data_IF_078110958463
#
_entry.id   IF_078110958463
#
_cell.length_a   1.000
_cell.length_b   1.000
_cell.length_c   1.000
_cell.angle_alpha   90.00
_cell.angle_beta   90.00
_cell.angle_gamma   90.00
#
_symmetry.space_group_name_H-M   'P 1'
#
loop_
_entity.id
_entity.type
_entity.pdbx_description
1 polymer ?
#
# COMPACT_ATOMS: atom_id res chain seq x y z
N UNK A 1 -8.73 -27.50 48.10
CA UNK A 1 -8.17 -26.53 48.47
C UNK A 1 -6.69 -26.46 47.64
N UNK A 2 -5.92 -27.32 47.21
CA UNK A 2 -4.76 -27.58 46.46
C UNK A 2 -4.11 -27.05 45.38
N UNK A 3 -5.48 -27.49 44.48
CA UNK A 3 -5.26 -27.61 42.84
C UNK A 3 -5.84 -25.93 42.38
N UNK A 4 -6.66 -25.25 43.09
CA UNK A 4 -6.81 -23.75 42.74
C UNK A 4 -5.60 -22.89 43.33
N UNK A 5 -4.63 -23.19 44.61
CA UNK A 5 -3.81 -22.69 44.79
C UNK A 5 -2.52 -22.62 43.75
N UNK A 6 -2.42 -23.87 43.04
CA UNK A 6 -1.41 -24.42 42.10
C UNK A 6 -2.07 -23.18 40.76
N UNK A 7 -2.90 -23.06 40.38
CA UNK A 7 -3.83 -22.34 39.11
C UNK A 7 -3.22 -21.06 39.26
N UNK A 8 -3.61 -20.70 40.67
CA UNK A 8 -3.32 -18.90 40.51
C UNK A 8 -1.77 -18.80 41.08
N UNK A 9 -0.75 -19.46 41.35
CA UNK A 9 0.62 -19.59 41.06
C UNK A 9 1.34 -19.74 39.41
N UNK A 10 0.70 -20.51 38.92
CA UNK A 10 0.81 -20.49 37.15
C UNK A 10 0.31 -19.22 36.32
N UNK A 11 -0.83 -18.73 36.65
CA UNK A 11 -1.63 -17.83 36.05
C UNK A 11 -0.62 -16.10 36.72
N UNK A 12 -0.56 -16.06 37.91
CA UNK A 12 0.49 -15.38 38.19
C UNK A 12 2.40 -14.92 37.75
N UNK A 13 2.95 -16.22 36.99
CA UNK A 13 3.59 -16.47 36.55
C UNK A 13 3.90 -16.53 34.99
N UNK A 14 2.64 -16.70 34.33
CA UNK A 14 2.75 -16.19 33.06
C UNK A 14 2.38 -14.66 32.56
N UNK A 15 1.57 -13.90 34.19
CA UNK A 15 1.86 -12.58 33.98
C UNK A 15 2.97 -12.06 33.99
N UNK A 16 3.72 -12.56 35.09
CA UNK A 16 4.83 -12.27 35.18
C UNK A 16 5.96 -12.27 33.46
N UNK A 17 5.88 -13.49 32.86
CA UNK A 17 6.50 -13.58 31.33
C UNK A 17 5.91 -12.82 30.47
N UNK A 18 4.25 -12.45 30.66
CA UNK A 18 4.05 -11.29 29.40
C UNK A 18 4.32 -9.85 29.81
N UNK A 19 4.83 -9.68 30.95
CA UNK A 19 5.32 -8.48 31.73
C UNK A 19 6.59 -8.05 30.78
N UNK A 20 7.31 -9.05 30.48
CA UNK A 20 8.84 -9.12 29.97
C UNK A 20 8.87 -8.31 28.61
N UNK A 21 7.60 -8.82 27.70
CA UNK A 21 7.52 -8.45 26.54
C UNK A 21 7.04 -7.20 26.11
N UNK A 22 8.38 -6.42 26.23
CA UNK A 22 7.96 -4.97 26.36
C UNK A 22 8.62 -4.40 24.48
N UNK A 23 8.00 -4.96 23.62
CA UNK A 23 8.69 -4.55 22.31
C UNK A 23 8.53 -5.70 21.26
N UNK A 24 8.33 -5.74 20.15
CA UNK A 24 8.47 -6.85 19.38
C UNK A 24 9.58 -5.98 17.93
N UNK A 25 10.29 -7.04 17.32
CA UNK A 25 10.66 -6.65 16.00
C UNK A 25 9.47 -7.26 14.53
N UNK A 26 10.34 -6.57 13.48
CA UNK A 26 9.84 -6.45 12.34
C UNK A 26 10.86 -7.44 11.71
N UNK A 27 10.17 -8.11 10.90
CA UNK A 27 11.51 -8.84 9.77
C UNK A 27 10.91 -8.88 8.46
N UNK A 28 11.10 -7.89 7.50
CA UNK A 28 10.14 -8.47 6.07
C UNK A 28 8.72 -7.69 6.47
N UNK A 29 8.00 -8.18 6.08
CA UNK A 29 6.43 -7.83 5.88
C UNK A 29 5.74 -8.99 7.02
N UNK A 30 6.90 -9.19 8.48
CA UNK A 30 6.17 -9.86 9.10
C UNK A 30 6.64 -9.46 11.02
N UNK A 31 5.95 -9.50 12.09
CA UNK A 31 6.18 -9.48 13.15
C UNK A 31 6.49 -10.91 13.67
N UNK A 32 7.98 -10.47 14.16
CA UNK A 32 8.70 -11.66 14.83
C UNK A 32 8.07 -11.69 16.16
N UNK A 33 7.18 -13.06 16.51
CA UNK A 33 6.88 -13.33 17.62
C UNK A 33 8.37 -13.59 18.65
N UNK A 34 8.05 -13.43 20.15
CA UNK A 34 9.09 -13.63 20.84
C UNK A 34 9.12 -15.39 21.12
N UNK A 35 10.05 -15.91 21.34
CA UNK A 35 10.22 -17.31 22.05
C UNK A 35 10.18 -17.23 23.54
N UNK A 36 8.92 -17.81 24.16
CA UNK A 36 8.68 -17.67 25.79
C UNK A 36 8.72 -19.15 26.17
N UNK A 37 9.46 -20.17 26.93
CA UNK A 37 9.76 -21.05 27.74
C UNK A 37 8.75 -21.69 27.77
N UNK A 38 7.90 -22.77 27.13
CA UNK A 38 7.13 -23.50 27.79
C UNK A 38 5.81 -22.56 28.28
N UNK A 39 5.54 -21.69 26.84
CA UNK A 39 4.32 -21.11 26.38
C UNK A 39 4.55 -20.98 24.68
N UNK A 40 3.21 -21.00 24.40
CA UNK A 40 2.82 -20.60 23.26
C UNK A 40 2.00 -19.10 22.93
N UNK A 41 3.04 -18.23 22.00
CA UNK A 41 2.82 -16.69 22.10
C UNK A 41 2.14 -16.57 20.96
N UNK A 42 1.11 -15.47 20.80
CA UNK A 42 -0.02 -15.62 19.72
C UNK A 42 -0.29 -14.14 19.86
N UNK A 43 -0.73 -13.54 18.99
CA UNK A 43 -1.61 -12.13 18.53
C UNK A 43 -3.23 -12.07 18.99
N UNK A 44 -3.15 -11.69 19.99
CA UNK A 44 -4.53 -11.53 20.58
C UNK A 44 -5.56 -10.24 19.89
N UNK A 45 -5.36 -8.98 19.77
CA UNK A 45 -5.92 -8.23 19.04
C UNK A 45 -4.65 -7.18 18.42
N UNK A 46 -4.54 -6.64 17.52
CA UNK A 46 -4.57 -5.22 16.51
C UNK A 46 -5.66 -4.15 16.76
N UNK A 47 -4.49 -2.94 16.78
CA UNK A 47 -5.46 -1.88 16.65
C UNK A 47 -5.71 -1.41 14.89
N UNK A 48 -5.08 -2.04 13.95
CA UNK A 48 -5.44 -1.80 12.80
C UNK A 48 -5.09 -3.10 12.00
N UNK A 49 -6.16 -3.74 11.75
CA UNK A 49 -6.12 -5.63 11.69
C UNK A 49 -5.53 -5.67 9.83
N UNK A 50 -6.02 -3.89 9.27
CA UNK A 50 -5.45 -4.24 7.87
C UNK A 50 -4.05 -3.93 7.57
N UNK A 51 -3.39 -3.36 8.38
CA UNK A 51 -1.47 -2.72 8.31
C UNK A 51 -1.07 -4.30 8.77
N UNK A 52 -1.57 -4.96 10.33
CA UNK A 52 -0.77 -6.22 10.68
C UNK A 52 -1.87 -6.87 11.60
N UNK A 53 -2.03 -7.71 10.63
CA UNK A 53 -2.92 -8.91 10.78
C UNK A 53 -2.49 -10.03 12.36
N UNK A 54 -3.17 -10.14 12.63
CA UNK A 54 -3.28 -11.42 13.74
C UNK A 54 -2.48 -12.61 13.57
N UNK A 55 -1.87 -13.05 12.49
CA UNK A 55 -0.76 -14.20 12.04
C UNK A 55 0.45 -13.15 12.29
N UNK A 56 0.53 -12.03 12.33
CA UNK A 56 1.70 -11.12 12.18
C UNK A 56 2.07 -10.75 10.84
N UNK A 57 1.58 -10.97 9.84
CA UNK A 57 1.36 -10.55 8.95
C UNK A 57 1.62 -9.10 8.73
N UNK A 58 2.47 -8.27 8.13
CA UNK A 58 2.82 -6.68 7.51
C UNK A 58 2.08 -6.35 6.55
N UNK A 59 0.84 -5.61 5.97
CA UNK A 59 0.51 -4.93 4.70
C UNK A 59 1.13 -3.34 4.86
N UNK A 60 2.12 -3.28 4.27
CA UNK A 60 2.71 -2.01 4.83
C UNK A 60 2.06 -0.48 3.97
N UNK A 61 1.13 -0.27 4.87
CA UNK A 61 -0.05 1.68 4.09
C UNK A 61 1.09 2.54 3.02
N UNK A 62 0.01 3.02 2.77
CA UNK A 62 1.22 4.74 2.27
C UNK A 62 1.88 5.59 2.87
N UNK A 63 1.82 5.74 4.08
CA UNK A 63 2.33 6.21 5.01
C UNK A 63 2.75 5.79 6.14
N UNK A 64 3.71 6.23 7.17
CA UNK A 64 4.26 5.30 8.27
C UNK A 64 3.02 5.50 9.70
N UNK A 65 3.26 4.11 9.87
CA UNK A 65 1.82 3.64 10.56
C UNK A 65 2.06 3.07 12.26
N UNK A 66 1.81 3.42 13.05
CA UNK A 66 1.62 3.02 14.46
C UNK A 66 0.76 2.14 15.12
N UNK A 67 0.98 0.78 15.28
CA UNK A 67 -0.36 -0.43 15.23
C UNK A 67 0.19 -0.84 16.75
N UNK A 68 -0.72 -0.98 17.58
CA UNK A 68 -0.76 -1.81 19.12
C UNK A 68 -1.13 -2.70 18.91
N UNK A 69 -0.46 -3.95 19.26
CA UNK A 69 -0.82 -5.42 19.35
C UNK A 69 -0.70 -5.52 21.05
N UNK A 70 -1.87 -6.54 21.00
CA UNK A 70 -1.50 -7.50 22.16
C UNK A 70 -1.23 -9.01 22.07
N UNK A 71 -0.27 -9.24 22.66
CA UNK A 71 0.00 -10.90 22.54
C UNK A 71 -0.65 -11.59 23.77
N UNK A 72 -1.28 -12.74 23.66
CA UNK A 72 -1.37 -13.95 24.56
C UNK A 72 0.03 -14.59 24.82
N UNK A 73 -0.18 -15.15 25.80
CA UNK A 73 0.67 -16.48 26.14
C UNK A 73 0.21 -17.59 26.92
N UNK A 74 -0.17 -18.36 26.06
CA UNK A 74 -0.91 -19.75 26.59
C UNK A 74 0.13 -20.70 27.48
N UNK A 75 -0.08 -21.30 28.33
CA UNK A 75 0.93 -22.11 28.76
C UNK A 75 0.99 -23.74 28.16
N UNK A 76 2.07 -23.99 27.41
CA UNK A 76 2.09 -25.51 26.94
C UNK A 76 1.80 -26.81 27.86
N UNK A 77 1.00 -27.02 27.03
CA UNK A 77 0.25 -28.35 27.61
C UNK A 77 -1.26 -27.93 28.70
N UNK A 78 -1.46 -26.43 28.91
CA UNK A 78 -2.57 -26.15 29.77
C UNK A 78 -2.96 -24.86 29.23
N UNK A 79 -4.11 -24.98 28.56
CA UNK A 79 -4.96 -23.92 28.02
C UNK A 79 -5.24 -23.54 29.09
N UNK A 80 -5.70 -23.51 29.85
CA UNK A 80 -6.41 -22.47 30.73
C UNK A 80 -5.67 -22.03 31.55
N UNK A 81 -4.04 -21.56 31.39
CA UNK A 81 -3.30 -20.90 32.13
C UNK A 81 -2.85 -19.84 30.78
N UNK A 82 -3.72 -18.57 30.92
CA UNK A 82 -3.23 -17.86 29.76
C UNK A 82 -2.60 -15.95 30.59
N UNK A 83 -1.59 -15.73 30.16
CA UNK A 83 -2.12 -14.17 30.01
C UNK A 83 -1.54 -13.27 29.18
N UNK A 84 -1.82 -12.13 29.14
CA UNK A 84 -2.17 -11.01 27.97
C UNK A 84 -0.84 -10.08 28.20
N UNK A 85 -0.10 -9.47 27.14
CA UNK A 85 0.93 -8.25 27.32
C UNK A 85 -0.16 -6.67 27.64
N UNK A 86 0.70 -6.27 27.71
CA UNK A 86 0.46 -4.61 27.79
C UNK A 86 0.24 -4.47 26.01
N UNK A 87 -0.61 -3.89 25.90
CA UNK A 87 -0.50 -3.17 24.12
C UNK A 87 1.30 -2.25 23.68
N UNK A 88 1.38 -3.33 22.91
CA UNK A 88 2.74 -2.88 22.41
C UNK A 88 2.46 -2.41 21.13
N UNK A 89 3.78 -0.69 20.99
CA UNK A 89 3.61 -0.10 19.25
C UNK A 89 4.58 -1.06 18.58
N UNK A 90 4.19 -1.37 17.54
CA UNK A 90 4.85 -1.74 16.72
C UNK A 90 4.89 -0.67 15.47
N UNK A 91 6.12 -0.40 14.79
CA UNK A 91 6.11 0.73 13.84
C UNK A 91 6.23 -0.13 12.57
N UNK A 92 5.14 0.11 11.46
CA UNK A 92 5.17 -0.20 10.13
C UNK A 92 5.70 0.98 9.39
N UNK A 93 6.76 0.78 8.41
CA UNK A 93 7.23 1.71 7.42
C UNK A 93 5.87 1.78 6.69
N UNK A 94 5.88 2.79 5.95
CA UNK A 94 5.05 3.42 4.51
C UNK A 94 6.01 2.28 3.92
N UNK A 95 4.80 2.15 2.72
CA UNK A 95 5.33 1.40 1.21
C UNK A 95 6.40 1.81 0.48
N UNK A 96 7.51 1.44 0.32
CA UNK A 96 8.33 1.71 -0.53
C UNK A 96 7.93 1.36 -2.22
N UNK A 97 7.70 2.37 -2.98
CA UNK A 97 7.12 1.69 -4.60
C UNK A 97 8.15 1.43 -4.99
N UNK A 98 8.53 0.39 -6.00
CA UNK A 98 9.31 0.06 -7.27
C UNK A 98 9.24 1.20 -8.11
N UNK A 99 10.45 1.12 -8.70
CA UNK A 99 9.96 2.63 -10.05
C UNK A 99 9.02 2.35 -10.93
N UNK A 100 8.70 0.51 -11.24
CA UNK A 100 7.41 0.42 -11.74
C UNK A 100 6.20 0.82 -11.35
N UNK A 101 6.06 0.65 -10.09
CA UNK A 101 4.68 1.36 -9.30
C UNK A 101 4.69 2.90 -9.71
N UNK A 102 5.72 3.47 -9.12
CA UNK A 102 5.79 5.21 -9.26
C UNK A 102 5.39 5.49 -10.78
N UNK A 103 5.91 5.12 -11.72
CA UNK A 103 5.49 5.11 -12.84
C UNK A 103 3.66 5.13 -13.32
N UNK A 104 3.16 4.23 -12.66
CA UNK A 104 1.62 3.87 -12.90
C UNK A 104 1.33 4.65 -11.91
N UNK A 105 1.30 5.20 -11.04
CA UNK A 105 1.41 6.21 -10.12
C UNK A 105 1.56 7.48 -10.27
N UNK A 106 2.25 7.95 -10.90
CA UNK A 106 2.40 9.21 -11.83
C UNK A 106 1.25 9.31 -13.31
N UNK A 107 1.45 8.04 -13.95
CA UNK A 107 0.27 8.13 -15.13
C UNK A 107 -1.13 8.21 -14.48
N UNK A 108 -1.32 7.60 -13.45
CA UNK A 108 -2.93 7.71 -13.08
C UNK A 108 -3.09 9.13 -12.21
N UNK A 109 -2.16 10.12 -12.56
CA UNK A 109 -2.47 11.54 -12.18
C UNK A 109 -3.18 12.34 -13.27
N UNK A 110 -2.51 11.77 -14.21
CA UNK A 110 -3.24 12.14 -15.61
C UNK A 110 -4.15 12.01 -15.78
N UNK A 111 -5.64 13.11 -15.49
CA UNK A 111 -6.94 12.91 -15.85
C UNK A 111 -7.81 13.57 -17.03
N UNK A 112 -6.91 14.63 -16.99
CA UNK A 112 -7.73 15.55 -18.16
C UNK A 112 -6.40 16.36 -18.90
N UNK A 113 -6.57 16.51 -20.08
CA UNK A 113 -5.70 17.36 -21.13
C UNK A 113 -6.04 18.54 -21.67
N UNK A 114 -5.28 19.88 -21.65
CA UNK A 114 -5.65 21.01 -22.51
C UNK A 114 -5.27 20.87 -23.71
N UNK A 115 -6.11 22.11 -24.68
CA UNK A 115 -5.70 22.00 -26.11
C UNK A 115 -5.67 23.63 -25.83
N UNK A 116 -4.71 23.80 -26.76
CA UNK A 116 -3.79 25.11 -27.30
C UNK A 116 -3.34 25.37 -28.75
N UNK A 117 -4.09 26.42 -29.29
CA UNK A 117 -3.48 26.43 -30.67
C UNK A 117 -3.40 25.24 -31.83
N UNK A 118 -5.27 24.39 -31.84
CA UNK A 118 -5.03 23.44 -32.48
C UNK A 118 -3.97 22.01 -32.33
N UNK A 119 -3.75 22.33 -31.14
CA UNK A 119 -2.80 21.10 -30.44
C UNK A 119 -3.23 20.69 -29.23
N UNK A 120 -2.68 18.98 -28.94
CA UNK A 120 -3.38 19.00 -27.24
C UNK A 120 -1.64 19.40 -26.47
N UNK A 121 -2.07 19.73 -25.42
CA UNK A 121 -0.98 20.39 -24.09
C UNK A 121 -0.71 19.28 -23.56
N UNK A 122 0.50 18.36 -24.17
CA UNK A 122 1.00 17.32 -23.17
C UNK A 122 1.61 17.80 -21.96
N UNK A 123 1.32 17.36 -20.76
CA UNK A 123 1.60 17.54 -19.38
C UNK A 123 2.81 17.35 -18.90
N UNK A 124 4.03 17.95 -18.18
CA UNK A 124 5.17 17.67 -18.24
C UNK A 124 5.40 17.04 -16.89
N UNK A 125 6.02 15.45 -16.58
CA UNK A 125 6.22 14.77 -15.19
C UNK A 125 7.52 15.13 -15.48
N UNK A 126 8.48 15.37 -14.03
CA UNK A 126 9.20 15.14 -13.49
C UNK A 126 10.20 13.91 -13.98
N UNK A 127 11.26 13.87 -14.97
CA UNK A 127 12.15 12.75 -14.92
C UNK A 127 11.16 11.97 -15.96
N UNK A 128 10.47 12.22 -16.44
CA UNK A 128 9.48 10.93 -17.72
C UNK A 128 9.35 11.99 -18.50
N UNK A 129 9.43 10.81 -20.05
CA UNK A 129 9.21 11.45 -21.46
C UNK A 129 7.47 11.24 -21.36
N UNK A 130 6.70 11.77 -21.98
CA UNK A 130 5.21 12.02 -22.06
C UNK A 130 4.91 11.83 -23.45
N UNK A 131 4.14 10.89 -23.88
CA UNK A 131 3.72 10.80 -25.32
C UNK A 131 2.37 10.36 -25.34
N UNK A 132 1.47 10.00 -26.60
CA UNK A 132 0.30 10.23 -26.96
C UNK A 132 0.95 8.69 -27.52
N UNK A 133 -0.01 7.35 -26.92
CA UNK A 133 0.39 6.57 -27.24
C UNK A 133 -0.83 5.61 -28.03
N UNK A 134 -2.01 6.18 -28.60
CA UNK A 134 -2.97 6.03 -29.19
C UNK A 134 -4.44 7.36 -29.14
N UNK A 135 -5.30 7.46 -30.21
CA UNK A 135 -5.98 8.26 -30.54
C UNK A 135 -7.33 7.36 -30.70
N UNK A 136 -8.69 7.36 -30.51
CA UNK A 136 -9.68 6.78 -30.68
C UNK A 136 -10.61 7.33 -32.21
N UNK A 137 -9.39 8.72 -32.46
CA UNK A 137 -10.07 9.17 -33.90
C UNK A 137 -8.74 10.03 -34.47
N UNK A 138 -7.86 9.10 -34.87
CA UNK A 138 -6.40 9.90 -35.40
C UNK A 138 -6.58 10.43 -36.54
N UNK A 139 -7.70 10.61 -37.56
CA UNK A 139 -7.75 11.38 -38.15
C UNK A 139 -8.39 13.18 -37.59
N UNK A 140 -9.12 13.62 -36.00
CA UNK A 140 -8.96 14.26 -35.69
C UNK A 140 -8.08 14.72 -34.70
N UNK A 141 -7.15 13.79 -33.81
CA UNK A 141 -6.19 13.74 -32.75
C UNK A 141 -5.14 12.79 -33.25
N UNK A 142 -4.02 13.45 -33.88
CA UNK A 142 -2.72 12.64 -34.64
C UNK A 142 -1.77 12.83 -33.02
N UNK A 143 -1.12 11.27 -33.19
CA UNK A 143 -0.14 11.09 -31.91
C UNK A 143 0.84 12.06 -31.48
N UNK A 144 1.02 12.79 -32.30
CA UNK A 144 1.63 14.14 -32.28
C UNK A 144 1.25 15.19 -31.35
N UNK A 145 -0.34 15.18 -31.08
CA UNK A 145 -1.56 15.88 -30.53
C UNK A 145 -1.91 16.76 -31.58
N UNK A 146 -1.50 16.84 -32.55
CA UNK A 146 -1.98 18.21 -33.50
C UNK A 146 -3.56 17.79 -34.11
N UNK A 147 -4.29 19.08 -33.76
CA UNK A 147 -6.02 18.75 -34.10
C UNK A 147 -6.12 19.06 -35.76
N UNK A 148 -6.80 18.07 -36.31
CA UNK A 148 -7.82 18.73 -37.37
C UNK A 148 -8.78 19.39 -37.16
N UNK A 149 -9.40 20.37 -37.04
CA UNK A 149 -10.61 20.91 -37.30
C UNK A 149 -11.91 19.59 -37.91
N UNK A 150 -12.61 20.15 -36.89
CA UNK A 150 -14.20 19.10 -37.04
C UNK A 150 -14.80 20.06 -37.62
N UNK A 151 -15.62 19.38 -38.37
CA UNK A 151 -17.51 20.18 -38.89
C UNK A 151 -18.34 20.13 -37.46
N UNK A 152 -18.18 18.83 -37.09
CA UNK A 152 -19.11 19.03 -35.77
C UNK A 152 -18.15 19.51 -34.05
N UNK A 153 -18.62 19.28 -32.94
CA UNK A 153 -17.68 18.75 -31.99
C UNK A 153 -17.80 17.17 -31.39
N UNK A 154 -16.08 17.15 -31.51
CA UNK A 154 -15.88 15.54 -31.44
C UNK A 154 -15.65 15.31 -29.87
N UNK A 155 -15.50 14.11 -29.06
CA UNK A 155 -14.78 13.86 -28.02
C UNK A 155 -13.99 12.88 -28.78
N UNK A 156 -12.59 12.73 -28.23
CA UNK A 156 -11.70 11.96 -29.06
C UNK A 156 -10.68 11.39 -27.62
N UNK A 157 -11.00 9.73 -27.50
CA UNK A 157 -10.19 9.52 -26.18
C UNK A 157 -8.60 9.00 -26.32
N UNK A 158 -7.43 9.57 -25.87
CA UNK A 158 -6.31 9.46 -25.64
C UNK A 158 -5.38 8.46 -24.80
N UNK A 159 -5.00 8.16 -24.70
CA UNK A 159 -4.15 7.08 -23.85
C UNK A 159 -2.66 8.06 -23.89
N UNK A 160 -2.42 8.21 -23.14
CA UNK A 160 -0.06 8.57 -23.11
C UNK A 160 0.04 7.61 -22.32
N UNK A 161 1.45 7.43 -22.53
CA UNK A 161 2.66 6.09 -22.19
C UNK A 161 3.53 7.55 -21.75
N UNK A 162 4.08 6.87 -20.05
CA UNK A 162 4.69 7.67 -19.48
C UNK A 162 6.23 6.97 -19.30
N UNK A 163 6.86 7.51 -20.26
CA UNK A 163 8.46 6.73 -20.36
C UNK A 163 9.55 7.27 -19.08
N UNK A 164 10.55 6.51 -18.43
CA UNK A 164 11.63 6.64 -17.44
C UNK A 164 12.54 7.67 -18.16
N UNK A 165 12.76 8.62 -17.89
CA UNK A 165 14.07 9.58 -18.82
C UNK A 165 15.34 8.54 -18.58
N UNK A 166 15.75 8.01 -19.70
CA UNK A 166 17.43 6.95 -19.16
C UNK A 166 16.41 6.04 -18.97
N UNK A 167 15.47 5.41 -19.03
CA UNK A 167 15.20 3.59 -18.91
C UNK A 167 13.97 3.40 -19.43
N UNK A 168 13.72 2.98 -20.72
CA UNK A 168 12.89 2.68 -21.76
C UNK A 168 12.04 1.34 -20.67
N UNK A 169 12.76 0.70 -19.81
CA UNK A 169 11.66 -0.18 -19.55
C UNK A 169 10.68 -0.20 -18.37
N UNK A 170 10.99 1.38 -18.04
CA UNK A 170 9.77 1.38 -16.91
C UNK A 170 9.12 2.52 -17.86
N UNK A 171 7.59 2.15 -17.79
CA UNK A 171 6.79 2.86 -18.82
C UNK A 171 5.49 2.33 -17.81
N UNK A 172 4.72 3.46 -17.82
CA UNK A 172 3.09 3.12 -17.56
C UNK A 172 1.67 3.92 -19.00
N UNK A 173 1.28 3.23 -18.74
CA UNK A 173 -0.37 4.32 -19.51
C UNK A 173 -1.01 4.79 -19.22
N UNK A 174 -2.08 5.54 -19.52
CA UNK A 174 -2.63 6.75 -18.80
C UNK A 174 -4.44 5.69 -18.81
N UNK A 175 -5.43 5.79 -18.30
CA UNK A 175 -6.38 5.72 -18.34
C UNK A 175 -7.08 6.29 -19.72
N UNK A 176 -7.88 6.04 -20.68
CA UNK A 176 -8.36 7.05 -21.95
C UNK A 176 -8.81 8.22 -21.41
N UNK A 177 -8.17 9.24 -21.72
CA UNK A 177 -8.47 10.77 -21.40
C UNK A 177 -9.41 11.04 -22.38
N UNK A 178 -10.78 11.98 -22.28
CA UNK A 178 -11.20 12.38 -23.30
C UNK A 178 -10.65 14.06 -23.74
N UNK A 179 -10.67 14.22 -24.55
CA UNK A 179 -10.58 15.59 -25.03
C UNK A 179 -11.33 15.96 -25.90
N UNK A 180 -12.31 17.13 -25.67
CA UNK A 180 -13.19 17.82 -26.88
C UNK A 180 -12.50 18.73 -27.54
N UNK A 181 -12.85 18.31 -29.09
CA UNK A 181 -12.34 19.27 -29.91
C UNK A 181 -14.00 19.86 -30.57
N UNK A 182 -14.00 21.31 -30.01
CA UNK A 182 -15.03 22.04 -30.49
C UNK A 182 -15.24 22.18 -32.50
N UNK A 183 -16.31 22.01 -32.87
CA UNK A 183 -16.36 23.00 -34.23
C UNK A 183 -15.43 23.97 -34.33
N UNK A 184 -14.93 23.87 -35.76
CA UNK A 184 -14.43 25.47 -36.14
C UNK A 184 -15.41 26.25 -37.59
#
# INVERSE_FOLDING_TARGET
MKKALKKAEADKAAEAEAAKITALTVEGNKVKLPTVAGYDVTIKSSTDEAVIAKDGTITPAADDKEVGLVLTLTKTGDDTVKADTKSITVKVAKKVLTPQEVVEAEAAKITALTVEANKVKLPTVAGYDVAIKSSTDEAVIAKDGTITPAADDKEVGLVLTLTKTGDDTIKADTKSIIVKVAKN
#
